data_IF_580425183244
#
_entry.id   IF_580425183244
#
_cell.length_a   1.000
_cell.length_b   1.000
_cell.length_c   1.000
_cell.angle_alpha   90.00
_cell.angle_beta   90.00
_cell.angle_gamma   90.00
#
_symmetry.space_group_name_H-M   'P 1'
#
loop_
_entity.id
_entity.type
_entity.pdbx_description
1 polymer ?
#
# COMPACT_ATOMS: atom_id res chain seq x y z
N UNK A 1 -1.74 -1.36 39.36
CA UNK A 1 -2.40 -0.98 38.27
C UNK A 1 -2.31 -0.64 36.99
N UNK A 2 -1.94 -1.60 36.17
CA UNK A 2 -1.86 -0.70 34.73
C UNK A 2 -2.19 -0.27 34.12
N UNK A 3 -1.60 0.69 33.46
CA UNK A 3 -1.93 1.81 33.10
C UNK A 3 -1.92 1.32 31.43
N UNK A 4 -3.55 1.17 30.99
CA UNK A 4 -4.09 1.12 30.10
C UNK A 4 -3.38 2.02 28.83
N UNK A 5 -2.63 1.73 28.42
CA UNK A 5 -1.77 2.28 27.04
C UNK A 5 -3.17 3.35 25.95
N UNK A 6 -2.66 4.62 26.57
CA UNK A 6 -3.42 5.97 25.30
C UNK A 6 -3.09 5.60 23.85
N UNK A 7 -3.28 4.27 23.84
CA UNK A 7 -3.80 3.76 22.01
C UNK A 7 -3.04 5.21 21.25
N UNK A 8 -3.17 6.41 21.45
CA UNK A 8 -3.58 7.64 20.70
C UNK A 8 -2.17 8.29 20.78
N UNK A 9 -1.82 7.80 22.00
CA UNK A 9 0.44 8.97 21.92
C UNK A 9 0.65 8.88 20.71
N UNK A 10 0.33 7.88 19.53
CA UNK A 10 1.28 7.74 18.34
C UNK A 10 0.35 8.35 17.09
N UNK A 11 -0.77 8.83 17.49
CA UNK A 11 -1.59 9.20 16.38
C UNK A 11 -0.97 10.77 16.18
N UNK A 12 -0.75 10.99 14.47
CA UNK A 12 -0.21 12.33 13.99
C UNK A 12 1.62 12.08 13.81
N UNK A 13 2.17 10.83 14.68
CA UNK A 13 3.68 10.57 14.46
C UNK A 13 3.76 9.64 13.08
N UNK A 14 2.36 8.62 12.46
CA UNK A 14 2.66 8.47 10.91
C UNK A 14 3.07 9.30 10.34
N UNK A 15 2.30 10.83 10.40
CA UNK A 15 2.42 11.85 9.64
C UNK A 15 3.85 11.72 8.73
N UNK A 16 4.59 12.06 9.75
CA UNK A 16 6.24 13.07 9.63
C UNK A 16 7.02 11.73 9.25
N UNK A 17 6.61 10.41 9.36
CA UNK A 17 7.32 9.27 9.12
C UNK A 17 7.34 8.92 7.72
N UNK A 18 5.46 9.13 7.43
CA UNK A 18 5.29 8.98 6.30
C UNK A 18 5.86 10.01 4.99
N UNK A 19 5.70 11.38 5.17
CA UNK A 19 6.26 12.53 4.78
C UNK A 19 7.50 12.49 4.57
N UNK A 20 8.58 11.48 5.32
CA UNK A 20 10.21 11.43 4.84
C UNK A 20 10.05 9.96 3.89
N UNK A 21 9.09 9.03 4.10
CA UNK A 21 9.41 7.70 3.51
C UNK A 21 8.95 8.18 1.55
N UNK A 22 7.81 9.31 1.79
CA UNK A 22 7.00 9.29 0.37
C UNK A 22 7.95 10.16 -0.32
N UNK A 23 8.52 11.47 0.19
CA UNK A 23 9.92 12.12 -0.39
C UNK A 23 10.94 11.35 -0.95
N UNK A 24 11.30 9.91 -0.26
CA UNK A 24 12.56 9.34 -1.07
C UNK A 24 11.97 8.29 -1.88
N UNK A 25 10.60 8.19 -1.66
CA UNK A 25 9.94 7.39 -3.00
C UNK A 25 9.42 8.29 -4.43
N UNK A 26 9.67 9.32 -4.28
CA UNK A 26 9.20 10.48 -4.98
C UNK A 26 10.18 10.59 -5.76
N UNK A 27 11.52 10.67 -4.60
CA UNK A 27 12.95 11.16 -5.22
C UNK A 27 13.62 9.79 -5.62
N UNK A 28 13.42 8.62 -5.68
CA UNK A 28 13.81 7.13 -6.22
C UNK A 28 13.05 6.59 -7.20
N UNK A 29 12.00 7.13 -7.01
CA UNK A 29 10.81 6.18 -7.91
C UNK A 29 9.80 6.58 -9.16
N UNK A 30 9.31 6.28 -9.99
CA UNK A 30 8.41 6.92 -10.72
C UNK A 30 7.04 6.48 -9.75
N UNK A 31 6.41 7.99 -10.08
CA UNK A 31 5.06 7.65 -9.10
C UNK A 31 3.97 7.44 -9.89
N UNK A 32 3.02 6.20 -10.03
CA UNK A 32 1.77 6.07 -10.53
C UNK A 32 0.80 6.58 -9.93
N UNK A 33 -0.63 7.44 -10.92
CA UNK A 33 -1.43 7.79 -10.07
C UNK A 33 -2.29 6.79 -9.97
N UNK A 34 -3.28 6.96 -8.77
CA UNK A 34 -4.17 5.79 -8.18
C UNK A 34 -4.96 5.17 -9.25
N UNK A 35 -5.33 5.56 -10.54
CA UNK A 35 -6.07 5.29 -11.67
C UNK A 35 -5.00 4.27 -12.22
N UNK A 36 -3.82 4.79 -12.50
CA UNK A 36 -3.10 4.09 -12.98
C UNK A 36 -2.60 2.88 -12.56
N UNK A 37 -2.66 3.00 -11.12
CA UNK A 37 -2.25 1.73 -10.01
C UNK A 37 -3.42 0.73 -10.04
N UNK A 38 -4.86 1.30 -10.16
CA UNK A 38 -6.09 0.49 -9.95
C UNK A 38 -5.81 -0.30 -11.38
N UNK A 39 -5.95 0.27 -12.79
CA UNK A 39 -6.09 0.15 -13.85
C UNK A 39 -4.70 -1.84 -13.77
N UNK A 40 -3.36 -0.95 -13.63
CA UNK A 40 -2.34 -1.99 -13.38
C UNK A 40 -2.83 -2.90 -12.81
N UNK A 41 -3.38 -3.17 -11.33
CA UNK A 41 -3.75 -4.12 -10.61
C UNK A 41 -4.78 -4.57 -11.22
N UNK A 42 -6.03 -4.30 -11.84
CA UNK A 42 -7.02 -5.50 -12.92
C UNK A 42 -6.25 -6.28 -13.72
N UNK A 43 -5.02 -5.57 -14.41
CA UNK A 43 -4.61 -6.05 -15.51
C UNK A 43 -3.58 -7.46 -14.84
N UNK A 44 -3.00 -7.26 -13.63
CA UNK A 44 -2.46 -8.23 -13.01
C UNK A 44 -3.43 -9.27 -12.24
N UNK A 45 -4.34 -8.95 -11.60
CA UNK A 45 -5.51 -9.68 -11.40
C UNK A 45 -5.56 -11.12 -12.10
N UNK A 46 -5.88 -10.53 -13.62
CA UNK A 46 -6.54 -11.94 -14.57
C UNK A 46 -4.95 -13.04 -14.54
N UNK A 47 -3.87 -12.53 -14.18
CA UNK A 47 -2.47 -13.49 -13.78
C UNK A 47 -2.82 -14.47 -12.90
N UNK A 48 -3.76 -14.60 -11.71
CA UNK A 48 -3.80 -15.19 -10.48
C UNK A 48 -4.78 -16.34 -11.38
N UNK A 49 -4.31 -17.35 -11.12
CA UNK A 49 -4.56 -18.49 -11.10
C UNK A 49 -6.22 -19.55 -10.62
N UNK A 50 -6.36 -18.71 -9.02
CA UNK A 50 -7.11 -19.68 -8.40
C UNK A 50 -8.61 -18.53 -9.09
N UNK A 51 -9.54 -18.72 -9.65
CA UNK A 51 -10.27 -18.38 -9.45
C UNK A 51 -11.33 -17.34 -8.88
N UNK A 52 -11.70 -18.21 -7.04
CA UNK A 52 -12.51 -17.80 -5.77
C UNK A 52 -11.04 -16.38 -5.59
N UNK A 53 -9.97 -16.82 -5.79
CA UNK A 53 -8.90 -15.63 -5.24
C UNK A 53 -9.23 -14.39 -6.13
N UNK A 54 -8.92 -14.38 -7.18
CA UNK A 54 -9.19 -13.95 -8.39
C UNK A 54 -10.42 -12.88 -8.57
N UNK A 55 -11.74 -13.51 -7.97
CA UNK A 55 -12.81 -12.68 -7.69
C UNK A 55 -12.88 -11.77 -6.20
N UNK A 56 -12.50 -12.61 -5.65
CA UNK A 56 -12.16 -11.50 -4.20
C UNK A 56 -11.02 -10.35 -4.74
N UNK A 57 -9.96 -10.16 -5.06
CA UNK A 57 -9.10 -9.17 -5.65
C UNK A 57 -9.78 -8.50 -6.42
N UNK A 58 -10.74 -8.71 -7.36
CA UNK A 58 -11.34 -7.90 -8.10
C UNK A 58 -12.30 -7.36 -7.24
N UNK A 59 -12.99 -7.95 -6.59
CA UNK A 59 -14.16 -7.24 -5.85
C UNK A 59 -13.53 -5.55 -4.72
N UNK A 60 -11.96 -6.21 -4.59
CA UNK A 60 -11.48 -5.31 -4.03
C UNK A 60 -11.28 -4.04 -4.41
N UNK A 61 -10.60 -4.01 -5.84
CA UNK A 61 -10.06 -2.68 -6.60
C UNK A 61 -11.68 -2.34 -7.22
N UNK A 62 -12.92 -2.78 -7.57
CA UNK A 62 -14.30 -2.40 -7.88
C UNK A 62 -14.39 -1.64 -6.40
N UNK A 63 -14.49 -1.85 -5.12
CA UNK A 63 -14.80 -1.17 -3.91
C UNK A 63 -14.13 -0.05 -4.01
N UNK A 64 -12.49 0.10 -4.41
CA UNK A 64 -11.62 1.07 -4.37
C UNK A 64 -12.18 2.00 -5.33
N UNK A 65 -12.58 1.61 -6.45
CA UNK A 65 -12.61 2.34 -7.75
C UNK A 65 -13.90 3.36 -7.70
N UNK A 66 -14.83 2.58 -7.23
CA UNK A 66 -16.27 3.00 -6.82
C UNK A 66 -16.17 4.18 -5.97
N UNK A 67 -15.27 4.24 -4.38
CA UNK A 67 -15.55 4.81 -3.66
C UNK A 67 -14.69 6.31 -4.03
N UNK A 68 -13.52 6.03 -5.11
CA UNK A 68 -12.83 7.38 -5.57
C UNK A 68 -14.04 8.14 -6.65
N UNK A 69 -14.38 7.44 -7.54
CA UNK A 69 -15.57 7.88 -8.33
C UNK A 69 -16.56 8.86 -7.49
N UNK A 70 -17.10 7.46 -6.22
CA UNK A 70 -18.00 8.43 -5.67
C UNK A 70 -17.47 9.62 -4.89
N UNK A 71 -16.92 9.73 -4.87
CA UNK A 71 -15.46 10.91 -4.31
C UNK A 71 -16.04 10.57 -2.24
N UNK A 72 -16.06 9.46 -2.15
CA UNK A 72 -16.42 9.29 -0.62
C UNK A 72 -15.18 9.20 0.21
N UNK A 73 -14.45 9.92 -0.32
CA UNK A 73 -12.57 10.91 0.17
C UNK A 73 -12.76 10.63 1.92
N UNK A 74 -13.84 10.49 2.23
CA UNK A 74 -13.69 10.35 3.87
C UNK A 74 -13.56 8.96 4.78
N UNK A 75 -14.05 8.03 3.29
CA UNK A 75 -13.97 6.34 4.18
C UNK A 75 -12.39 5.98 4.28
N UNK A 76 -11.71 6.92 3.24
CA UNK A 76 -10.09 6.19 2.87
C UNK A 76 -9.17 7.52 2.92
N UNK A 77 -9.78 8.09 4.20
CA UNK A 77 -8.34 9.08 4.46
C UNK A 77 -8.59 8.92 6.04
N UNK A 78 -7.07 8.65 6.62
CA UNK A 78 -7.02 8.82 7.76
C UNK A 78 -6.37 10.07 8.20
N UNK A 79 -7.18 11.53 9.08
CA UNK A 79 -6.93 12.62 9.27
C UNK A 79 -6.00 12.76 10.30
N UNK A 80 -6.08 11.90 11.12
CA UNK A 80 -5.00 11.99 12.52
C UNK A 80 -3.53 11.70 11.97
N UNK A 81 -3.40 11.46 10.75
CA UNK A 81 -2.10 10.66 10.05
C UNK A 81 -1.79 11.33 8.54
N UNK A 82 -2.65 12.82 8.14
CA UNK A 82 -2.61 12.77 6.69
C UNK A 82 -1.90 12.34 5.88
N UNK A 83 -3.40 10.67 5.75
CA UNK A 83 -2.82 9.56 4.90
C UNK A 83 -4.05 9.10 4.10
N UNK A 84 -4.10 9.13 2.69
CA UNK A 84 -5.19 8.69 2.03
C UNK A 84 -4.76 7.40 1.43
N UNK A 85 -5.54 6.00 0.71
CA UNK A 85 -5.34 4.88 0.32
C UNK A 85 -4.78 5.13 -1.38
N UNK A 86 -5.35 6.71 -1.68
CA UNK A 86 -5.34 7.20 -3.31
C UNK A 86 -3.64 7.17 -3.25
N UNK A 87 -2.92 7.56 -2.10
CA UNK A 87 -1.59 7.77 -2.20
C UNK A 87 -0.80 6.81 -1.77
N UNK A 88 -1.03 6.07 -0.74
CA UNK A 88 -0.61 4.56 -0.22
C UNK A 88 -0.78 3.75 -0.67
N UNK A 89 -1.90 3.42 -1.80
CA UNK A 89 -2.03 1.99 -2.90
C UNK A 89 -0.85 1.99 -4.11
N UNK A 90 -0.87 3.19 -4.92
CA UNK A 90 0.07 2.99 -6.04
C UNK A 90 1.57 3.06 -5.57
N UNK A 91 2.09 3.37 -4.37
CA UNK A 91 3.14 3.26 -3.96
C UNK A 91 3.17 2.03 -2.97
N UNK A 92 2.51 1.13 -2.29
CA UNK A 92 3.01 0.06 -2.31
C UNK A 92 2.51 -0.80 -3.53
N UNK A 93 1.56 -1.16 -4.35
CA UNK A 93 1.69 -1.51 -5.38
C UNK A 93 3.11 -1.70 -6.18
N UNK A 94 3.26 -0.78 -6.49
CA UNK A 94 4.49 -1.27 -7.55
C UNK A 94 5.23 -2.39 -7.07
N UNK A 95 5.35 -2.70 -5.38
CA UNK A 95 6.47 -3.66 -4.61
C UNK A 95 5.34 -5.08 -5.24
N UNK A 96 4.21 -5.01 -5.30
CA UNK A 96 3.48 -6.42 -5.01
C UNK A 96 3.19 -6.65 -6.29
N UNK A 97 2.96 -5.90 -7.42
CA UNK A 97 2.70 -6.49 -8.92
C UNK A 97 3.74 -7.21 -9.53
N UNK A 98 4.97 -7.26 -8.79
CA UNK A 98 5.96 -8.22 -9.54
C UNK A 98 6.19 -9.38 -8.19
N UNK A 99 5.19 -9.69 -7.07
CA UNK A 99 5.32 -10.63 -6.56
C UNK A 99 4.57 -12.12 -6.85
N UNK A 100 4.68 -13.28 -6.76
CA UNK A 100 3.96 -14.21 -6.58
C UNK A 100 2.40 -14.33 -6.38
N UNK A 101 1.34 -14.87 -7.03
CA UNK A 101 0.63 -14.81 -6.54
C UNK A 101 -0.28 -15.01 -4.87
N UNK A 102 0.29 -15.60 -4.09
CA UNK A 102 0.16 -15.71 -2.81
C UNK A 102 0.26 -14.42 -1.97
N UNK A 103 1.04 -13.35 -2.13
CA UNK A 103 1.66 -12.27 -1.69
C UNK A 103 0.93 -10.91 -2.75
N UNK A 104 0.49 -11.42 -3.53
CA UNK A 104 -0.80 -10.35 -4.22
C UNK A 104 -1.81 -10.44 -3.49
N UNK A 105 -2.46 -12.06 -3.42
CA UNK A 105 -4.25 -12.39 -2.42
C UNK A 105 -3.76 -11.66 -0.98
N UNK A 106 -2.53 -11.93 -0.30
CA UNK A 106 -2.60 -11.65 1.07
C UNK A 106 -2.45 -9.69 0.85
N UNK A 107 -1.89 -9.07 0.30
CA UNK A 107 -2.10 -7.74 0.22
C UNK A 107 -3.24 -7.27 -0.46
N UNK A 108 -4.13 -8.04 -1.65
CA UNK A 108 -5.38 -7.76 -1.27
C UNK A 108 -6.55 -7.96 -0.02
N UNK A 109 -6.40 -9.29 0.67
CA UNK A 109 -6.76 -9.38 1.79
C UNK A 109 -6.74 -8.18 3.05
N UNK A 110 -5.17 -7.68 2.80
CA UNK A 110 -5.02 -6.80 3.49
C UNK A 110 -5.73 -5.49 3.42
N UNK A 111 -6.48 -5.18 2.16
CA UNK A 111 -7.19 -4.10 1.96
C UNK A 111 -9.11 -4.12 2.29
N UNK A 112 -9.03 -5.66 1.94
CA UNK A 112 -10.44 -5.84 2.53
C UNK A 112 -10.63 -5.24 3.90
N UNK A 113 -10.09 -5.64 4.97
CA UNK A 113 -10.08 -5.59 6.38
C UNK A 113 -9.77 -3.92 6.57
N UNK A 114 -9.12 -2.57 5.58
CA UNK A 114 -9.20 -1.70 5.48
C UNK A 114 -10.68 -0.99 4.89
N UNK A 115 -11.23 -1.46 3.99
CA UNK A 115 -12.43 -1.31 3.40
C UNK A 115 -13.73 -1.37 4.08
N UNK A 116 -13.61 -2.31 4.67
CA UNK A 116 -14.86 -2.66 5.54
C UNK A 116 -15.11 -2.36 6.35
N UNK A 117 -14.45 -1.38 7.30
CA UNK A 117 -14.37 -0.58 8.45
C UNK A 117 -13.84 -1.53 9.73
N UNK A 118 -13.69 -3.17 9.53
CA UNK A 118 -13.87 -3.61 10.70
C UNK A 118 -12.29 -3.36 11.40
N UNK A 119 -11.46 -2.84 10.87
CA UNK A 119 -9.76 -2.99 11.43
C UNK A 119 -10.33 -1.70 12.91
N UNK A 120 -9.94 -2.59 14.10
CA UNK A 120 -10.00 -1.78 14.93
C UNK A 120 -8.35 -0.44 15.47
N UNK A 121 -7.85 -0.93 14.22
CA UNK A 121 -6.24 0.23 14.29
C UNK A 121 -6.72 1.32 13.83
N UNK A 122 -7.46 1.52 13.15
CA UNK A 122 -7.86 3.07 12.83
C UNK A 122 -7.41 2.29 10.95
N UNK A 123 -8.41 2.55 10.17
CA UNK A 123 -8.38 3.39 9.02
C UNK A 123 -7.47 2.62 7.65
N UNK A 124 -7.75 2.73 6.50
CA UNK A 124 -7.56 2.12 5.23
C UNK A 124 -5.82 3.03 4.92
N UNK A 125 -5.57 3.93 6.00
CA UNK A 125 -3.85 4.80 5.63
C UNK A 125 -3.26 4.28 6.54
N UNK A 126 -3.04 3.52 8.09
CA UNK A 126 -2.18 3.11 8.59
C UNK A 126 -1.54 1.62 8.18
N UNK A 127 -2.56 0.71 7.61
CA UNK A 127 -2.12 -0.60 7.29
C UNK A 127 -1.62 -0.86 6.11
N UNK A 128 -1.65 -0.02 5.21
CA UNK A 128 -1.04 0.57 3.79
C UNK A 128 0.63 1.35 4.04
N UNK A 129 0.42 1.86 5.50
CA UNK A 129 1.75 2.42 5.83
C UNK A 129 2.56 1.06 6.48
N UNK A 130 2.05 0.44 7.17
CA UNK A 130 3.21 -0.44 7.64
C UNK A 130 3.71 -1.08 6.47
N UNK A 131 2.28 -1.84 5.49
CA UNK A 131 3.06 -2.34 4.47
C UNK A 131 4.49 -1.76 3.67
N UNK A 132 4.09 -1.05 3.18
CA UNK A 132 4.93 0.45 2.76
C UNK A 132 6.35 0.50 3.31
N UNK A 133 6.37 1.04 4.78
CA UNK A 133 7.88 1.39 5.53
C UNK A 133 8.70 0.28 5.44
N UNK A 134 8.57 -1.10 5.36
CA UNK A 134 9.86 -1.85 5.32
C UNK A 134 9.87 -2.40 3.72
N UNK A 135 9.44 -1.47 3.10
CA UNK A 135 10.08 -1.72 1.41
C UNK A 135 10.58 -0.66 1.33
N UNK A 136 10.60 1.08 1.67
CA UNK A 136 11.21 1.42 1.12
C UNK A 136 12.50 1.78 2.28
N UNK A 137 12.31 1.22 3.64
CA UNK A 137 13.41 1.08 4.63
C UNK A 137 14.83 0.05 4.27
N UNK A 138 14.08 -1.09 3.19
CA UNK A 138 14.68 -1.87 2.77
C UNK A 138 15.66 -1.44 1.86
N UNK A 139 15.27 -0.33 0.83
CA UNK A 139 15.92 -0.24 -0.37
C UNK A 139 17.05 0.81 -0.04
N UNK A 140 16.76 1.95 1.03
CA UNK A 140 17.87 2.49 1.79
C UNK A 140 19.01 1.97 2.52
N UNK A 141 18.69 0.66 3.06
CA UNK A 141 19.59 -1.01 3.26
C UNK A 141 20.46 -0.79 2.10
N UNK A 142 19.99 -1.33 1.30
CA UNK A 142 20.45 -2.01 -0.05
C UNK A 142 21.31 -1.55 -0.99
N UNK A 143 21.13 -0.08 -1.16
CA UNK A 143 21.38 0.77 -1.93
C UNK A 143 22.00 2.55 -1.43
N UNK A 144 23.69 2.52 -1.93
CA UNK A 144 23.51 4.19 -1.57
C UNK A 144 23.12 4.95 -2.31
N UNK A 145 23.77 6.08 -3.47
CA UNK A 145 22.76 7.62 -4.20
C UNK A 145 22.25 7.19 -5.32
N UNK A 146 21.74 5.89 -5.44
CA UNK A 146 20.94 5.30 -7.29
C UNK A 146 19.65 5.90 -6.79
N UNK A 147 19.47 6.41 -8.14
CA UNK A 147 17.85 6.78 -8.21
C UNK A 147 17.31 5.38 -9.07
N UNK A 148 16.18 5.00 -8.67
CA UNK A 148 15.29 3.62 -8.91
C UNK A 148 14.69 3.89 -10.58
N UNK A 149 14.04 3.46 -11.19
CA UNK A 149 13.22 3.04 -11.77
C UNK A 149 12.29 1.70 -11.45
N UNK A 150 10.68 1.68 -11.61
CA UNK A 150 10.29 0.94 -11.65
C UNK A 150 11.00 -1.13 -11.76
N UNK A 151 11.72 -1.03 -13.33
CA UNK A 151 12.21 -1.95 -13.49
C UNK A 151 13.36 -2.63 -12.35
N UNK A 152 13.98 -1.61 -12.18
CA UNK A 152 15.15 -1.69 -10.89
C UNK A 152 13.90 -2.57 -9.52
N UNK A 153 12.87 -2.05 -8.87
CA UNK A 153 12.45 -2.74 -8.36
C UNK A 153 12.40 -4.27 -8.44
N UNK A 154 12.34 -5.03 -10.10
CA UNK A 154 12.55 -6.39 -9.89
C UNK A 154 13.63 -6.71 -9.84
N UNK A 155 15.22 -5.98 -9.70
CA UNK A 155 16.34 -6.84 -9.14
C UNK A 155 16.66 -6.63 -8.00
N UNK A 156 15.76 -5.94 -6.92
CA UNK A 156 15.78 -5.79 -5.63
C UNK A 156 15.10 -6.97 -5.15
N UNK A 157 13.82 -7.53 -6.15
CA UNK A 157 13.22 -8.26 -5.90
C UNK A 157 14.47 -10.00 -5.79
N UNK A 158 15.05 -9.76 -7.05
CA UNK A 158 16.16 -10.87 -7.64
C UNK A 158 17.15 -10.96 -6.85
N UNK A 159 17.77 -10.23 -5.95
CA UNK A 159 18.44 -9.94 -4.72
C UNK A 159 17.81 -10.51 -3.38
N UNK A 160 16.87 -10.28 -3.54
CA UNK A 160 15.89 -11.13 -1.88
C UNK A 160 15.69 -12.55 -1.99
N UNK A 161 16.02 -13.18 -3.47
CA UNK A 161 15.90 -14.63 -3.70
C UNK A 161 14.40 -15.01 -3.22
N UNK A 162 12.98 -13.84 -3.25
CA UNK A 162 12.32 -14.52 -3.26
C UNK A 162 11.24 -14.32 -4.30
#
# INVERSE_FOLDING_TARGET
MSNLTNVHEYDGKLKEAYAELKKKDDENFRNMTFEEAIADAFENTKLITNAIKNRICRHVLEILKRDVDEKRTVVNYDPSNDMCVEDLFPRTWKFFKYMPDEHKIIFFDQIIEMTSGLCAQGRAGGRLFQIYQPWISYIDDYNGERKYVDKDVILVFDSLKL
#
